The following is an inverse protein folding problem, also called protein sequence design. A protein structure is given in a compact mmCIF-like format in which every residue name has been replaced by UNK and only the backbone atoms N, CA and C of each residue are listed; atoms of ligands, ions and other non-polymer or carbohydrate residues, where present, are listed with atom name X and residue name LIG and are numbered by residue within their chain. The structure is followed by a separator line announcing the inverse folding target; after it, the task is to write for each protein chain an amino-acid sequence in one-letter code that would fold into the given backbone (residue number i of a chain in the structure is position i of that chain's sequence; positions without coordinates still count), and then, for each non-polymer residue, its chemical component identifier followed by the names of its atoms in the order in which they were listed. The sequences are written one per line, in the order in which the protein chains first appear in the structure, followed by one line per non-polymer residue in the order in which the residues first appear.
data_IF_143165328139
#
_entry.id   IF_143165328139
#
_cell.length_a   1.000
_cell.length_b   1.000
_cell.length_c   1.000
_cell.angle_alpha   90.00
_cell.angle_beta   90.00
_cell.angle_gamma   90.00
#
_symmetry.space_group_name_H-M   'P 1'
#
loop_
_entity.id
_entity.type
_entity.pdbx_description
1 polymer ?
#
# COMPACT_ATOMS: atom_id res chain seq x y z
N UNK A 1 -45.46 -39.20 1.67
CA UNK A 1 -44.71 -39.22 2.23
C UNK A 1 -43.69 -38.04 1.80
N UNK A 2 -43.50 -37.03 2.75
CA UNK A 2 -42.84 -35.45 3.02
C UNK A 2 -41.46 -36.03 2.75
N UNK A 3 -40.99 -35.09 1.24
CA UNK A 3 -39.80 -34.83 1.43
C UNK A 3 -38.91 -34.02 2.23
N UNK A 4 -38.31 -34.77 3.61
CA UNK A 4 -37.86 -34.00 4.55
C UNK A 4 -35.92 -33.57 4.51
N UNK A 5 -35.91 -33.31 3.60
CA UNK A 5 -34.70 -32.45 2.98
C UNK A 5 -34.88 -31.40 2.42
N UNK A 6 -34.00 -29.95 2.50
CA UNK A 6 -33.86 -28.19 2.12
C UNK A 6 -34.35 -27.74 3.30
N UNK A 7 -33.57 -28.06 4.34
CA UNK A 7 -33.04 -26.02 5.10
C UNK A 7 -31.38 -26.30 5.28
N UNK A 8 -30.69 -27.21 5.40
CA UNK A 8 -29.11 -26.83 5.16
C UNK A 8 -28.92 -26.84 4.11
N UNK A 9 -29.44 -27.22 3.03
CA UNK A 9 -28.32 -26.96 1.86
C UNK A 9 -28.55 -25.46 1.05
N UNK A 10 -29.49 -24.52 1.44
CA UNK A 10 -30.21 -23.68 1.05
C UNK A 10 -28.98 -22.59 1.96
N UNK A 11 -28.74 -23.03 3.15
CA UNK A 11 -28.30 -21.75 4.29
C UNK A 11 -26.55 -22.28 3.53
N UNK A 12 -26.46 -23.71 3.32
CA UNK A 12 -24.36 -23.80 3.39
C UNK A 12 -24.36 -23.34 1.97
N UNK A 13 -25.20 -23.49 0.78
CA UNK A 13 -25.29 -22.49 -0.28
C UNK A 13 -25.16 -21.10 -0.02
N UNK A 14 -25.43 -20.68 0.42
CA UNK A 14 -25.69 -19.06 0.71
C UNK A 14 -24.03 -18.87 1.81
N UNK A 15 -23.63 -19.48 2.67
CA UNK A 15 -22.85 -19.36 3.27
C UNK A 15 -21.33 -19.32 2.51
N UNK A 16 -21.51 -20.54 1.16
CA UNK A 16 -20.34 -20.64 0.07
C UNK A 16 -20.38 -19.87 -0.32
N UNK A 17 -21.65 -19.12 -1.06
CA UNK A 17 -21.78 -17.91 -2.36
C UNK A 17 -20.83 -16.43 -1.55
N UNK A 18 -21.30 -16.66 0.10
CA UNK A 18 -20.69 -15.31 0.71
C UNK A 18 -19.23 -15.88 0.56
N UNK A 19 -18.78 -17.04 1.05
CA UNK A 19 -17.47 -17.04 1.30
C UNK A 19 -16.29 -17.03 -0.24
N UNK A 20 -17.51 -17.04 -1.05
CA UNK A 20 -16.58 -16.72 -2.36
C UNK A 20 -16.43 -15.53 -2.83
N UNK A 21 -17.29 -14.74 -2.52
CA UNK A 21 -17.68 -13.41 -2.61
C UNK A 21 -16.26 -12.90 -1.81
N UNK A 22 -16.34 -13.27 -0.51
CA UNK A 22 -15.26 -12.41 0.35
C UNK A 22 -14.00 -12.80 -0.37
N UNK A 23 -13.40 -14.33 -0.75
CA UNK A 23 -12.30 -14.25 -1.36
C UNK A 23 -12.12 -13.43 -2.96
N UNK A 24 -13.06 -13.60 -3.31
CA UNK A 24 -12.37 -12.47 -4.59
C UNK A 24 -12.10 -11.26 -4.10
N UNK A 25 -13.10 -10.83 -3.28
CA UNK A 25 -12.42 -8.95 -2.69
C UNK A 25 -11.08 -9.19 -2.33
N UNK A 26 -10.88 -10.19 -1.32
CA UNK A 26 -9.70 -10.29 -0.55
C UNK A 26 -8.70 -10.25 -2.00
N UNK A 27 -8.52 -11.56 -2.51
CA UNK A 27 -7.68 -11.28 -3.85
C UNK A 27 -7.59 -10.14 -4.63
N UNK A 28 -8.91 -9.38 -4.83
CA UNK A 28 -8.48 -7.95 -5.44
C UNK A 28 -7.81 -7.17 -4.65
N UNK A 29 -7.93 -7.04 -3.18
CA UNK A 29 -7.79 -5.72 -2.46
C UNK A 29 -6.19 -6.20 -2.62
N UNK A 30 -5.91 -7.53 -2.45
CA UNK A 30 -4.12 -8.06 -2.42
C UNK A 30 -3.01 -7.42 -3.54
N UNK A 31 -4.00 -7.53 -4.70
CA UNK A 31 -3.41 -6.92 -5.86
C UNK A 31 -3.12 -5.72 -5.82
N UNK A 32 -4.11 -4.67 -5.36
CA UNK A 32 -4.33 -3.41 -5.12
C UNK A 32 -3.02 -2.92 -4.01
N UNK A 33 -2.83 -3.84 -3.01
CA UNK A 33 -2.08 -3.47 -2.08
C UNK A 33 -0.17 -4.00 -2.75
N UNK A 34 0.05 -5.01 -3.49
CA UNK A 34 1.26 -5.17 -4.35
C UNK A 34 1.57 -3.83 -5.06
N UNK A 35 0.88 -3.99 -6.10
CA UNK A 35 0.73 -2.88 -6.95
C UNK A 35 1.06 -1.15 -6.34
N UNK A 36 0.11 -1.28 -4.89
CA UNK A 36 0.52 0.33 -4.14
C UNK A 36 2.22 -0.13 -3.77
N UNK A 37 2.58 -0.89 -2.99
CA UNK A 37 4.13 -0.99 -2.29
C UNK A 37 4.91 -1.15 -3.92
N UNK A 38 5.03 -1.45 -4.80
CA UNK A 38 5.53 -2.10 -6.11
C UNK A 38 5.79 -0.38 -6.82
N UNK A 39 4.72 0.29 -6.68
CA UNK A 39 5.03 1.51 -6.53
C UNK A 39 5.53 3.01 -5.67
N UNK A 40 5.49 2.40 -4.72
CA UNK A 40 6.65 3.29 -3.38
C UNK A 40 7.82 2.73 -3.79
N UNK A 41 8.22 1.56 -3.50
CA UNK A 41 9.09 1.00 -3.99
C UNK A 41 10.10 1.14 -5.12
N UNK A 42 9.87 1.76 -6.37
CA UNK A 42 9.78 2.81 -7.35
C UNK A 42 10.27 3.55 -7.17
N UNK A 43 9.57 4.59 -6.66
CA UNK A 43 9.87 5.84 -5.94
C UNK A 43 10.97 6.06 -5.01
N UNK A 44 11.34 5.15 -4.40
CA UNK A 44 12.07 5.23 -3.10
C UNK A 44 13.57 4.91 -3.90
N UNK A 45 13.47 4.18 -4.69
CA UNK A 45 14.69 3.39 -5.85
C UNK A 45 15.19 5.10 -6.47
N UNK A 46 14.31 5.54 -7.41
CA UNK A 46 14.58 6.78 -8.03
C UNK A 46 15.18 8.02 -7.18
N UNK A 47 14.72 7.87 -5.96
CA UNK A 47 15.41 9.42 -4.86
C UNK A 47 16.45 8.54 -4.28
N UNK A 48 16.78 7.56 -4.28
CA UNK A 48 18.09 7.05 -4.08
C UNK A 48 19.34 7.19 -5.59
N UNK A 49 18.75 6.80 -6.51
CA UNK A 49 19.44 7.29 -7.50
C UNK A 49 19.88 8.34 -7.66
N UNK A 50 18.97 9.20 -7.81
CA UNK A 50 18.92 10.92 -8.08
C UNK A 50 20.11 11.10 -7.08
N UNK A 51 19.83 10.98 -5.42
CA UNK A 51 20.38 11.61 -4.37
C UNK A 51 22.12 10.89 -4.63
N UNK A 52 22.41 9.51 -5.24
CA UNK A 52 23.85 9.37 -5.63
C UNK A 52 24.35 10.44 -6.65
N UNK A 53 23.73 10.60 -7.88
CA UNK A 53 23.76 11.24 -8.52
C UNK A 53 24.07 12.82 -8.58
N UNK A 54 23.08 13.32 -7.67
CA UNK A 54 23.55 14.96 -7.40
C UNK A 54 24.96 14.69 -5.71
N UNK A 55 24.99 14.07 -5.20
CA UNK A 55 26.27 13.78 -4.20
C UNK A 55 27.51 13.66 -4.84
N UNK A 56 27.55 12.98 -6.17
CA UNK A 56 28.53 12.66 -7.26
C UNK A 56 29.31 14.24 -7.76
N UNK A 57 28.10 15.35 -7.63
CA UNK A 57 28.92 16.95 -8.38
C UNK A 57 29.49 17.64 -6.95
N UNK A 58 29.97 18.48 -7.38
CA UNK A 58 30.29 19.75 -6.83
C UNK A 58 29.58 20.46 -6.12
N UNK A 59 29.79 21.02 -5.04
CA UNK A 59 28.96 22.05 -4.32
C UNK A 59 28.78 23.04 -4.49
N UNK A 60 29.44 23.48 -5.79
CA UNK A 60 29.39 24.82 -6.46
C UNK A 60 28.34 25.29 -7.30
N UNK A 61 27.86 23.77 -7.86
CA UNK A 61 27.29 23.29 -8.72
C UNK A 61 25.50 23.83 -8.54
N UNK A 62 24.93 24.88 -9.35
CA UNK A 62 23.88 25.34 -9.54
C UNK A 62 22.64 24.21 -9.57
N UNK A 63 21.99 23.84 -8.52
CA UNK A 63 21.20 22.66 -8.68
C UNK A 63 19.48 23.19 -8.71
N UNK A 64 18.93 22.50 -9.39
CA UNK A 64 17.32 22.91 -9.66
C UNK A 64 16.45 22.07 -8.88
N UNK A 65 15.69 21.86 -8.01
CA UNK A 65 14.47 20.88 -7.56
C UNK A 65 13.52 21.36 -8.39
N UNK A 66 12.62 19.60 -8.52
CA UNK A 66 11.44 19.79 -9.29
C UNK A 66 10.75 19.92 -8.78
N UNK A 67 9.35 21.14 -9.23
CA UNK A 67 7.78 21.53 -8.61
C UNK A 67 6.69 21.00 -9.25
N UNK A 68 6.69 19.90 -9.92
CA UNK A 68 6.34 19.78 -11.43
C UNK A 68 6.55 20.07 -12.68
N UNK A 69 6.22 20.59 -13.47
CA UNK A 69 6.16 21.53 -14.79
C UNK A 69 7.91 22.64 -14.43
N UNK A 70 7.63 22.57 -13.68
CA UNK A 70 8.60 24.08 -13.35
C UNK A 70 9.97 23.32 -12.18
N UNK A 71 11.19 24.07 -12.42
CA UNK A 71 12.63 24.21 -11.55
C UNK A 71 12.85 24.96 -10.81
N UNK A 72 13.20 24.92 -9.64
CA UNK A 72 13.56 26.00 -8.99
C UNK A 72 14.84 25.91 -8.25
N UNK A 73 15.73 26.80 -8.54
CA UNK A 73 17.30 26.78 -8.02
C UNK A 73 17.08 26.32 -6.57
N UNK A 74 17.71 25.07 -6.15
CA UNK A 74 17.50 25.29 -4.81
C UNK A 74 18.84 24.79 -4.01
N UNK A 75 19.63 24.97 -2.75
CA UNK A 75 20.62 24.40 -2.62
C UNK A 75 20.72 23.16 -2.61
N UNK A 76 22.12 22.41 -2.95
CA UNK A 76 21.92 20.61 -2.72
C UNK A 76 21.67 19.69 -1.92
N UNK A 77 22.06 20.43 -0.39
CA UNK A 77 21.68 19.87 0.54
C UNK A 77 20.16 19.82 1.06
N UNK A 78 19.44 21.07 0.49
CA UNK A 78 17.84 21.56 0.58
C UNK A 78 17.50 20.13 -0.29
N UNK A 79 18.12 19.82 -1.41
CA UNK A 79 17.54 18.76 -2.43
C UNK A 79 17.95 17.24 -1.56
N UNK A 80 18.41 17.31 -1.18
CA UNK A 80 19.08 15.99 -0.54
C UNK A 80 18.42 15.25 0.53
N UNK A 81 18.11 16.96 1.61
CA UNK A 81 16.76 16.53 2.49
C UNK A 81 15.41 16.25 2.22
N UNK A 82 15.36 17.11 1.01
CA UNK A 82 13.60 16.90 0.51
C UNK A 82 13.79 15.59 0.20
N UNK A 83 14.83 14.71 -0.58
CA UNK A 83 14.94 13.33 -1.47
C UNK A 83 14.83 12.44 0.13
N UNK A 84 15.50 12.53 0.94
CA UNK A 84 15.70 12.02 2.01
C UNK A 84 14.57 11.63 3.35
N UNK A 85 13.70 13.11 3.09
CA UNK A 85 11.99 13.13 3.83
C UNK A 85 11.45 11.94 2.58
N UNK A 86 11.07 12.36 1.65
CA UNK A 86 10.22 11.57 0.49
C UNK A 86 10.34 10.19 0.45
N UNK A 87 11.54 9.59 0.58
CA UNK A 87 12.21 8.42 1.00
C UNK A 87 11.61 7.31 2.08
N UNK A 88 12.03 8.77 3.49
CA UNK A 88 11.26 7.76 4.52
C UNK A 88 9.91 7.92 4.45
N UNK A 89 8.64 9.16 3.91
CA UNK A 89 7.75 9.17 3.94
C UNK A 89 7.31 8.12 3.19
N UNK A 90 7.69 7.37 1.98
CA UNK A 90 7.30 5.80 1.30
C UNK A 90 7.38 4.99 2.02
N UNK A 91 8.60 5.20 2.35
CA UNK A 91 8.87 3.47 3.41
C UNK A 91 8.03 3.34 4.60
N UNK A 92 7.36 4.46 5.23
CA UNK A 92 6.48 4.24 6.19
C UNK A 92 5.08 4.14 5.81
N UNK A 93 4.58 4.60 4.35
CA UNK A 93 3.16 4.17 3.74
C UNK A 93 3.54 2.96 3.36
N UNK A 94 4.86 1.90 3.26
CA UNK A 94 4.90 0.99 2.85
C UNK A 94 4.63 0.10 4.22
N UNK A 95 5.17 0.29 5.25
CA UNK A 95 5.04 -0.54 6.89
C UNK A 95 3.53 -0.29 7.02
N UNK A 96 3.17 0.68 6.75
CA UNK A 96 1.37 0.78 7.52
C UNK A 96 0.63 0.00 6.30
N UNK A 97 1.18 -0.24 5.15
CA UNK A 97 0.01 -1.06 4.04
C UNK A 97 0.48 -2.65 4.66
N UNK A 98 1.43 -2.76 4.53
CA UNK A 98 2.38 -4.13 5.31
C UNK A 98 1.26 -4.40 6.57
N UNK A 99 1.79 -3.63 7.13
CA UNK A 99 0.87 -3.84 8.86
C UNK A 99 -0.63 -3.86 8.59
N UNK A 100 -1.06 -3.16 8.06
CA UNK A 100 -2.73 -3.53 7.73
C UNK A 100 -3.13 -4.70 6.97
N UNK A 101 -2.48 -5.21 6.10
CA UNK A 101 -2.23 -6.37 5.62
C UNK A 101 -2.42 -7.29 6.89
N UNK A 102 -1.06 -7.40 7.68
CA UNK A 102 -0.86 -8.40 8.57
C UNK A 102 -1.90 -8.47 9.70
N UNK A 103 -2.94 -6.71 9.68
CA UNK A 103 -3.57 -6.97 10.71
C UNK A 103 -4.75 -7.48 10.45
N UNK A 104 -5.07 -7.39 8.93
CA UNK A 104 -6.22 -8.26 8.48
C UNK A 104 -6.22 -9.80 8.36
N UNK A 105 -4.62 -10.45 7.84
CA UNK A 105 -4.69 -11.76 7.93
C UNK A 105 -5.30 -12.27 9.69
N UNK A 106 -4.32 -11.50 10.35
CA UNK A 106 -4.80 -12.16 12.05
C UNK A 106 -6.17 -11.75 13.14
N UNK A 107 -6.85 -10.77 12.04
CA UNK A 107 -7.83 -10.56 12.35
C UNK A 107 -9.08 -11.30 11.59
N UNK A 108 -9.30 -11.27 10.51
CA UNK A 108 -9.43 -12.10 9.29
C UNK A 108 -9.88 -13.50 9.66
N UNK A 109 -8.90 -14.64 10.26
CA UNK A 109 -8.89 -15.73 10.73
C UNK A 109 -9.99 -15.99 11.83
N UNK A 110 -9.84 -14.82 12.40
CA UNK A 110 -10.81 -14.60 14.03
C UNK A 110 -12.05 -14.14 13.36
N UNK A 111 -12.52 -14.94 13.01
CA UNK A 111 -14.12 -14.98 12.66
C UNK A 111 -14.75 -13.90 12.49
N UNK A 112 -15.45 -13.19 11.99
CA UNK A 112 -16.93 -12.71 11.09
C UNK A 112 -17.68 -12.17 12.13
N UNK A 113 -17.27 -11.36 12.97
CA UNK A 113 -18.20 -10.79 14.01
C UNK A 113 -16.98 -9.79 14.69
N UNK A 114 -16.84 -8.35 14.13
CA UNK A 114 -16.49 -6.83 14.61
C UNK A 114 -16.30 -6.17 13.45
N UNK A 115 -17.83 -5.77 12.65
CA UNK A 115 -17.68 -3.86 12.13
C UNK A 115 -17.44 -3.35 13.27
N UNK A 116 -16.00 -2.32 13.34
CA UNK A 116 -15.82 -1.57 14.19
C UNK A 116 -17.03 0.11 13.43
N UNK A 117 -18.01 -0.10 14.53
CA UNK A 117 -18.79 1.10 14.32
C UNK A 117 -17.86 2.11 14.39
N UNK A 118 -17.69 3.42 13.02
CA UNK A 118 -16.88 4.60 13.26
C UNK A 118 -17.62 5.14 14.06
N UNK A 119 -17.23 5.70 15.30
CA UNK A 119 -17.22 6.80 16.05
C UNK A 119 -15.22 7.26 15.97
#
# INVERSE_FOLDING_TARGET
MAAAGLPVDLELKKAFQELQNKLVGTKQQLKVNDAQIDGLRKKIQHGEIVKKEISSLSAATPTYESVGRMFVLTPQAAVLKSLNAQSKANSDKIKTIEYDFVKWYHFGLAGASYEPSIW
#
